data_IF_511674961121
#
_entry.id   IF_511674961121
#
_cell.length_a   1.000
_cell.length_b   1.000
_cell.length_c   1.000
_cell.angle_alpha   90.00
_cell.angle_beta   90.00
_cell.angle_gamma   90.00
#
_symmetry.space_group_name_H-M   'P 1'
#
loop_
_entity.id
_entity.type
_entity.pdbx_description
1 polymer ?
#
# COMPACT_ATOMS: atom_id res chain seq x y z
N UNK A 1 4.97 -27.13 11.46
CA UNK A 1 3.62 -26.85 11.85
C UNK A 1 2.82 -26.89 11.24
N UNK A 2 2.83 -27.00 9.97
CA UNK A 2 1.73 -26.81 8.75
C UNK A 2 0.90 -27.99 8.57
N UNK A 3 0.73 -29.02 9.43
CA UNK A 3 0.33 -30.27 9.48
C UNK A 3 -1.00 -30.09 9.62
N UNK A 4 -1.58 -29.12 10.76
CA UNK A 4 -2.48 -29.27 11.74
C UNK A 4 -4.06 -28.52 11.48
N UNK A 5 -3.97 -27.79 9.90
CA UNK A 5 -4.82 -27.66 9.58
C UNK A 5 -5.57 -28.43 8.58
N UNK A 6 -7.06 -28.71 9.74
CA UNK A 6 -7.52 -29.06 8.15
C UNK A 6 -8.56 -28.73 6.64
N UNK A 7 -8.27 -29.56 5.63
CA UNK A 7 -8.91 -29.37 4.29
C UNK A 7 -10.19 -28.62 4.24
N UNK A 8 -10.63 -27.56 4.11
CA UNK A 8 -12.28 -27.08 4.11
C UNK A 8 -13.14 -26.68 5.29
N UNK A 9 -12.33 -26.00 6.13
CA UNK A 9 -13.18 -25.24 7.12
C UNK A 9 -12.76 -23.79 6.93
N UNK A 10 -13.83 -23.00 6.95
CA UNK A 10 -12.98 -21.63 7.29
C UNK A 10 -12.48 -20.86 8.30
N UNK A 11 -11.15 -20.11 8.13
CA UNK A 11 -10.57 -19.76 9.46
C UNK A 11 -11.13 -19.48 9.93
N UNK A 12 -10.81 -19.61 11.45
CA UNK A 12 -11.27 -18.78 12.55
C UNK A 12 -10.91 -17.17 12.30
N UNK A 13 -12.14 -16.25 12.18
CA UNK A 13 -12.27 -15.13 12.46
C UNK A 13 -11.31 -14.65 13.35
N UNK A 14 -11.10 -15.21 14.74
CA UNK A 14 -10.15 -14.89 15.40
C UNK A 14 -8.52 -14.58 15.05
N UNK A 15 -8.40 -15.39 14.48
CA UNK A 15 -7.11 -15.48 13.44
C UNK A 15 -6.75 -14.08 12.35
N UNK A 16 -7.94 -13.96 11.68
CA UNK A 16 -7.82 -12.38 11.26
C UNK A 16 -7.71 -10.63 12.18
N UNK A 17 -8.49 -11.15 12.81
CA UNK A 17 -8.96 -10.26 14.19
C UNK A 17 -7.34 -10.04 14.34
N UNK A 18 -6.66 -11.53 14.98
CA UNK A 18 -5.44 -11.35 15.47
C UNK A 18 -4.02 -10.67 14.72
N UNK A 19 -4.19 -11.28 13.46
CA UNK A 19 -3.07 -10.50 12.36
C UNK A 19 -3.65 -8.82 12.21
N UNK A 20 -4.94 -8.29 11.95
CA UNK A 20 -5.22 -6.79 12.01
C UNK A 20 -4.84 -6.24 13.34
N UNK A 21 -4.74 -6.38 14.40
CA UNK A 21 -4.23 -5.83 15.87
C UNK A 21 -2.72 -6.06 15.69
N UNK A 22 -2.29 -6.82 15.24
CA UNK A 22 -0.89 -7.16 14.69
C UNK A 22 -0.02 -6.07 14.31
N UNK A 23 -1.07 -6.24 12.97
CA UNK A 23 -0.26 -5.23 11.81
C UNK A 23 -0.74 -3.74 12.60
N UNK A 24 -1.82 -3.40 13.03
CA UNK A 24 -2.41 -1.63 13.77
C UNK A 24 -0.91 -1.76 14.87
N UNK A 25 -0.99 -2.88 15.56
CA UNK A 25 0.47 -2.71 17.14
C UNK A 25 1.69 -2.52 16.34
N UNK A 26 2.34 -3.11 15.25
CA UNK A 26 3.59 -3.14 14.33
C UNK A 26 3.56 -1.79 14.08
N UNK A 27 2.17 -0.90 12.82
CA UNK A 27 2.49 0.38 12.85
C UNK A 27 2.50 1.67 13.87
N UNK A 28 2.44 1.26 15.09
CA UNK A 28 2.07 2.27 16.13
C UNK A 28 3.50 2.34 16.96
N UNK A 29 3.77 0.65 16.72
CA UNK A 29 5.16 0.70 18.13
C UNK A 29 6.28 1.33 16.77
N UNK A 30 5.75 1.19 15.45
CA UNK A 30 6.86 1.89 14.35
C UNK A 30 7.02 3.07 14.16
N UNK A 31 5.94 4.17 14.72
CA UNK A 31 5.62 5.63 14.56
C UNK A 31 6.35 5.93 16.29
N UNK A 32 6.34 4.80 17.52
CA UNK A 32 6.94 5.56 18.14
C UNK A 32 8.27 5.32 18.12
N UNK A 33 9.24 4.47 17.36
CA UNK A 33 10.22 4.53 17.60
C UNK A 33 10.95 5.40 16.38
N UNK A 34 9.79 6.48 16.23
CA UNK A 34 10.78 7.43 15.35
C UNK A 34 10.25 6.68 13.74
N UNK A 35 10.71 5.63 13.47
CA UNK A 35 10.36 5.03 12.07
C UNK A 35 9.18 5.13 11.24
N UNK A 36 9.27 5.20 10.27
CA UNK A 36 7.79 5.31 8.95
C UNK A 36 6.91 4.04 9.79
N UNK A 37 5.56 4.38 9.45
CA UNK A 37 4.41 3.65 9.96
C UNK A 37 4.50 2.22 8.98
N UNK A 38 4.72 2.38 7.96
CA UNK A 38 4.76 1.12 6.70
C UNK A 38 5.44 0.18 7.24
N UNK A 39 6.73 0.41 7.62
CA UNK A 39 8.13 -0.68 7.79
C UNK A 39 7.31 -1.95 8.80
N UNK A 40 6.97 -1.80 9.87
CA UNK A 40 6.08 -2.83 10.44
C UNK A 40 5.43 -4.24 10.54
N UNK A 41 4.04 -3.65 9.27
CA UNK A 41 2.99 -4.32 8.76
C UNK A 41 3.65 -4.69 8.05
N UNK A 42 4.61 -3.93 6.79
CA UNK A 42 5.80 -4.85 5.45
C UNK A 42 6.36 -5.77 5.83
N UNK A 43 7.00 -5.79 6.93
CA UNK A 43 7.68 -6.93 7.51
C UNK A 43 6.98 -8.22 8.37
N UNK A 44 5.61 -8.00 8.49
CA UNK A 44 4.80 -8.83 8.96
C UNK A 44 4.13 -9.54 7.97
N UNK A 45 3.59 -8.56 6.67
CA UNK A 45 3.33 -9.03 5.41
C UNK A 45 4.37 -10.55 4.76
N UNK A 46 5.65 -9.64 4.82
CA UNK A 46 6.18 -11.09 4.17
C UNK A 46 6.17 -12.10 4.92
N UNK A 47 6.49 -12.36 6.61
CA UNK A 47 6.22 -13.35 7.08
C UNK A 47 5.13 -14.09 7.21
N UNK A 48 3.67 -13.79 6.68
CA UNK A 48 2.73 -14.46 6.12
C UNK A 48 3.00 -15.33 4.81
N UNK A 49 2.95 -16.60 4.91
CA UNK A 49 2.94 -17.68 3.86
C UNK A 49 2.01 -17.30 3.01
N UNK A 50 2.69 -17.07 1.14
CA UNK A 50 1.78 -17.16 -0.02
C UNK A 50 0.92 -17.94 0.52
N UNK A 51 -0.51 -17.91 -0.25
CA UNK A 51 -1.07 -18.87 -0.92
C UNK A 51 -2.71 -19.39 0.13
N UNK A 52 -3.20 -20.12 -0.36
CA UNK A 52 -4.32 -21.25 0.77
C UNK A 52 -3.58 -21.80 1.25
N UNK A 53 -4.48 -22.08 2.46
CA UNK A 53 -6.01 -21.30 2.76
C UNK A 53 -5.83 -19.89 3.65
N UNK A 54 -5.04 -19.60 4.25
CA UNK A 54 -4.76 -18.70 5.39
C UNK A 54 -4.20 -17.39 4.77
N UNK A 55 -3.61 -16.98 3.57
CA UNK A 55 -2.96 -15.86 2.92
C UNK A 55 -4.28 -14.92 2.14
N UNK A 56 -4.98 -16.46 1.53
CA UNK A 56 -6.02 -15.62 0.25
C UNK A 56 -7.78 -15.20 1.03
N UNK A 57 -7.83 -15.64 2.36
CA UNK A 57 -9.04 -15.55 3.06
C UNK A 57 -8.55 -14.29 3.94
N UNK A 58 -7.08 -14.00 4.47
CA UNK A 58 -6.53 -12.72 4.79
C UNK A 58 -6.65 -11.55 3.97
N UNK A 59 -6.10 -11.55 2.55
CA UNK A 59 -6.16 -10.65 2.03
C UNK A 59 -7.99 -10.60 1.05
N UNK A 60 -8.77 -11.40 0.68
CA UNK A 60 -10.22 -11.05 0.73
C UNK A 60 -10.76 -10.09 1.91
N UNK A 61 -10.75 -10.42 2.92
CA UNK A 61 -11.36 -10.41 4.20
C UNK A 61 -10.50 -8.42 4.28
N UNK A 62 -8.97 -8.36 4.41
CA UNK A 62 -8.60 -6.59 4.31
C UNK A 62 -8.88 -6.21 3.06
N UNK A 63 -8.71 -7.03 1.86
CA UNK A 63 -9.11 -6.37 0.61
C UNK A 63 -10.65 -5.46 0.88
N UNK A 64 -11.56 -6.30 1.28
CA UNK A 64 -12.94 -6.14 1.75
C UNK A 64 -13.35 -4.77 2.80
N UNK A 65 -12.08 -4.58 3.56
CA UNK A 65 -12.48 -3.69 4.63
C UNK A 65 -11.78 -2.70 4.39
N UNK A 66 -10.61 -3.05 3.49
CA UNK A 66 -10.11 -1.55 3.28
C UNK A 66 -10.52 -0.58 2.21
N UNK A 67 -11.24 -1.21 1.10
CA UNK A 67 -12.09 -0.72 0.03
C UNK A 67 -13.10 -0.33 0.38
N UNK A 68 -13.92 -1.31 0.96
CA UNK A 68 -15.25 -0.24 1.50
C UNK A 68 -15.30 0.54 2.72
N UNK A 69 -14.37 0.83 3.34
CA UNK A 69 -14.51 1.71 5.11
C UNK A 69 -13.62 2.70 4.69
N UNK A 70 -11.26 1.80 4.64
CA UNK A 70 -10.80 3.07 4.65
C UNK A 70 -10.43 3.85 3.65
N UNK A 71 -10.41 3.28 2.21
CA UNK A 71 -10.32 3.77 1.25
C UNK A 71 -11.63 4.91 0.97
N UNK A 72 -12.52 5.10 0.98
CA UNK A 72 -13.42 6.39 1.31
C UNK A 72 -13.17 7.52 2.26
N UNK A 73 -13.12 6.72 3.61
CA UNK A 73 -12.48 7.70 4.53
C UNK A 73 -11.32 8.47 4.51
N UNK A 74 -10.32 7.73 3.95
CA UNK A 74 -9.20 8.64 3.54
C UNK A 74 -9.22 9.36 2.53
N UNK A 75 -10.04 9.63 1.21
CA UNK A 75 -10.51 10.10 0.68
C UNK A 75 -11.26 11.16 0.96
N UNK A 76 -12.19 10.68 1.58
CA UNK A 76 -12.81 11.92 2.27
C UNK A 76 -11.92 12.96 3.48
N UNK A 77 -11.14 12.56 4.13
CA UNK A 77 -9.99 13.06 4.91
C UNK A 77 -9.13 13.72 4.42
N UNK A 78 -8.63 13.32 3.16
CA UNK A 78 -7.74 13.99 2.09
C UNK A 78 -8.86 14.95 1.28
N UNK A 79 -10.22 14.57 0.78
CA UNK A 79 -10.54 15.80 0.28
C UNK A 79 -11.29 17.17 0.96
N UNK A 80 -11.33 16.76 2.45
CA UNK A 80 -11.94 17.76 3.50
C UNK A 80 -10.69 19.07 4.30
N UNK A 81 -9.59 18.27 3.57
CA UNK A 81 -8.29 19.13 3.68
C UNK A 81 -7.98 19.97 2.50
N UNK A 82 -8.58 19.43 1.37
CA UNK A 82 -8.67 20.40 0.05
C UNK A 82 -9.27 21.12 -0.01
N UNK A 83 -8.61 23.23 0.13
CA UNK A 83 -9.32 23.98 0.43
C UNK A 83 -9.46 24.72 -1.26
N UNK A 84 -10.14 23.99 -1.86
CA UNK A 84 -11.15 24.66 -3.52
C UNK A 84 -10.86 26.67 -3.38
N UNK A 85 -10.80 26.89 -2.34
CA UNK A 85 -10.75 28.67 -2.54
C UNK A 85 -9.34 29.27 -2.11
N UNK A 86 -8.48 28.21 -1.42
CA UNK A 86 -6.76 29.06 -1.84
C UNK A 86 -5.73 28.40 -3.18
N UNK A 87 -6.93 28.08 -4.20
CA UNK A 87 -6.29 27.68 -5.37
C UNK A 87 -6.46 29.41 -5.89
N UNK A 88 -5.00 29.62 -6.12
CA UNK A 88 -4.92 30.48 -7.11
C UNK A 88 -4.05 29.87 -8.17
N UNK A 89 -4.05 31.11 -9.30
CA UNK A 89 -4.08 30.48 -11.01
C UNK A 89 -2.42 30.54 -10.38
N UNK A 90 -1.76 31.37 -9.68
CA UNK A 90 0.06 31.85 -9.46
C UNK A 90 0.33 30.59 -8.78
N UNK A 91 -0.21 30.15 -7.74
CA UNK A 91 -0.03 28.62 -6.88
C UNK A 91 0.25 27.45 -7.65
N UNK A 92 -1.30 27.37 -8.42
CA UNK A 92 -0.88 26.31 -9.62
C UNK A 92 -0.20 26.08 -10.53
N UNK A 93 0.47 27.69 -11.11
CA UNK A 93 1.23 27.33 -11.96
C UNK A 93 2.57 27.09 -11.46
N UNK A 94 2.86 27.25 -10.05
CA UNK A 94 4.33 26.72 -9.59
C UNK A 94 4.39 25.40 -8.90
N UNK A 95 3.50 25.13 -8.47
CA UNK A 95 2.93 23.33 -8.19
C UNK A 95 2.81 22.69 -9.36
N UNK A 96 2.39 22.57 -9.87
CA UNK A 96 1.76 22.06 -11.23
C UNK A 96 3.46 21.47 -11.97
N UNK A 97 3.87 22.18 -12.12
CA UNK A 97 5.57 21.77 -13.33
C UNK A 97 6.39 21.31 -12.28
N UNK A 98 6.80 21.61 -10.48
CA UNK A 98 6.95 20.66 -9.70
C UNK A 98 6.49 19.13 -9.75
N UNK A 99 5.13 19.08 -9.98
CA UNK A 99 4.52 17.87 -9.83
C UNK A 99 4.71 16.88 -11.04
N UNK A 100 4.76 17.53 -11.80
CA UNK A 100 5.21 16.85 -13.39
C UNK A 100 6.74 16.34 -13.49
N UNK A 101 7.64 17.59 -12.93
CA UNK A 101 9.10 16.91 -12.93
C UNK A 101 9.62 15.78 -12.19
N UNK A 102 8.43 15.67 -10.87
CA UNK A 102 9.07 14.71 -9.90
C UNK A 102 7.69 13.45 -10.38
N UNK A 103 7.19 13.38 -10.90
CA UNK A 103 6.30 12.01 -11.56
C UNK A 103 6.89 11.12 -13.03
N UNK A 104 7.79 12.64 -13.25
CA UNK A 104 8.73 11.92 -14.83
C UNK A 104 10.41 11.44 -14.16
N UNK A 105 10.59 12.27 -13.00
CA UNK A 105 11.61 11.49 -12.36
C UNK A 105 11.72 10.04 -11.74
N UNK A 106 10.31 10.15 -10.44
CA UNK A 106 10.33 8.65 -10.15
C UNK A 106 9.68 7.55 -11.45
N UNK A 107 9.09 7.95 -12.55
CA UNK A 107 8.81 7.32 -13.88
C UNK A 107 10.29 6.76 -14.30
N UNK A 108 11.73 7.72 -14.97
CA UNK A 108 12.16 7.61 -14.99
C UNK A 108 13.06 6.79 -14.32
N UNK A 109 13.41 6.75 -13.04
CA UNK A 109 14.36 6.27 -12.29
C UNK A 109 13.69 4.90 -11.65
N UNK A 110 12.68 4.49 -11.38
CA UNK A 110 12.40 3.06 -11.81
C UNK A 110 12.13 2.62 -13.36
N UNK A 111 12.22 3.35 -14.32
CA UNK A 111 12.73 2.40 -16.13
C UNK A 111 13.99 2.56 -15.91
N UNK A 112 15.24 3.27 -15.22
CA UNK A 112 16.63 2.71 -15.32
C UNK A 112 16.78 1.39 -14.24
N UNK A 113 16.21 1.42 -13.13
CA UNK A 113 16.29 0.33 -11.97
C UNK A 113 15.41 -0.85 -12.99
N UNK A 114 15.00 -0.84 -13.31
CA UNK A 114 13.89 -1.83 -14.19
C UNK A 114 15.26 -2.40 -15.74
N UNK A 115 15.29 -1.69 -16.45
CA UNK A 115 15.98 -2.12 -17.23
C UNK A 115 17.64 -2.64 -16.30
N UNK A 116 17.66 -2.32 -15.71
CA UNK A 116 19.22 -2.73 -15.01
C UNK A 116 19.10 -4.26 -14.72
N UNK A 117 17.78 -4.37 -14.22
CA UNK A 117 17.24 -5.75 -13.88
C UNK A 117 17.09 -6.56 -14.66
N UNK A 118 16.95 -5.98 -16.07
CA UNK A 118 16.95 -7.31 -17.70
C UNK A 118 15.36 -7.41 -17.80
N UNK A 119 14.70 -6.49 -17.59
CA UNK A 119 13.07 -6.40 -17.58
C UNK A 119 12.50 -5.58 -19.12
N UNK A 120 11.62 -6.11 -19.50
CA UNK A 120 11.13 -5.91 -20.69
C UNK A 120 10.57 -4.40 -20.67
N UNK A 121 10.87 -3.62 -21.48
CA UNK A 121 10.73 -2.22 -21.49
C UNK A 121 9.10 -2.13 -21.30
N UNK A 122 8.18 -3.01 -21.69
CA UNK A 122 6.35 -3.14 -21.72
C UNK A 122 6.17 -3.25 -20.50
N UNK A 123 7.47 -4.14 -19.66
CA UNK A 123 7.03 -4.24 -18.34
C UNK A 123 7.79 -3.33 -17.67
N UNK A 124 8.60 -3.32 -17.98
CA UNK A 124 9.17 -1.68 -16.97
C UNK A 124 8.38 -0.50 -16.91
N UNK A 125 7.52 -0.02 -18.17
CA UNK A 125 6.71 1.23 -18.35
C UNK A 125 5.50 1.09 -17.35
N UNK A 126 5.20 -0.31 -17.25
CA UNK A 126 3.63 -0.61 -16.61
C UNK A 126 4.36 -0.41 -15.00
N UNK A 127 4.99 -0.81 -14.95
CA UNK A 127 6.04 -1.16 -13.27
C UNK A 127 6.27 0.47 -12.67
N UNK A 128 6.45 1.35 -13.32
CA UNK A 128 7.40 2.66 -13.29
C UNK A 128 5.83 3.36 -13.10
N UNK A 129 4.71 3.19 -14.17
CA UNK A 129 3.92 3.79 -13.95
C UNK A 129 2.78 3.32 -12.69
N UNK A 130 2.84 1.68 -11.98
CA UNK A 130 2.18 1.76 -10.77
C UNK A 130 2.73 2.54 -9.47
N UNK A 131 3.96 2.69 -9.69
CA UNK A 131 4.81 3.22 -8.61
C UNK A 131 4.99 4.38 -8.43
N UNK A 132 4.49 5.47 -9.74
CA UNK A 132 4.76 6.35 -9.80
C UNK A 132 2.86 7.13 -9.79
N UNK A 133 2.23 6.29 -9.54
CA UNK A 133 0.25 6.54 -9.22
C UNK A 133 0.14 6.58 -8.20
#
# INVERSE_FOLDING_TARGET
MVRKTPRGKPIKESYIISIFVMTLGCSFAGEMFGEHFLIGPALLGLAVPEGPPLGSALVEKLETMVSTVLLPLFYFSVGAKCDLSLIDAHSLAIVQPVAIFCFIGKVIGTLVVSMWCNISLVDALSLGLILSA
#
